data_IF_224758375853
#
_entry.id   IF_224758375853
#
_cell.length_a   1.000
_cell.length_b   1.000
_cell.length_c   1.000
_cell.angle_alpha   90.00
_cell.angle_beta   90.00
_cell.angle_gamma   90.00
#
_symmetry.space_group_name_H-M   'P 1'
#
loop_
_entity.id
_entity.type
_entity.pdbx_description
1 polymer ?
#
# COMPACT_ATOMS: atom_id res chain seq x y z
N UNK A 1 -9.03 17.08 14.41
CA UNK A 1 -8.12 15.64 15.34
C UNK A 1 -9.16 14.40 14.42
N UNK A 2 -10.12 14.45 13.37
CA UNK A 2 -11.29 13.75 12.44
C UNK A 2 -10.57 13.65 10.81
N UNK A 3 -10.33 14.69 10.41
CA UNK A 3 -9.98 14.61 8.73
C UNK A 3 -8.49 13.89 9.08
N UNK A 4 -7.57 13.79 9.78
CA UNK A 4 -6.35 13.54 9.17
C UNK A 4 -6.57 11.97 9.18
N UNK A 5 -7.58 10.99 10.04
CA UNK A 5 -7.59 9.66 10.61
C UNK A 5 -8.73 9.35 8.97
N UNK A 6 -9.06 10.39 8.23
CA UNK A 6 -10.08 9.89 7.30
C UNK A 6 -9.42 9.90 6.21
N UNK A 7 -8.45 10.77 6.35
CA UNK A 7 -7.29 10.96 4.84
C UNK A 7 -6.59 9.53 5.09
N UNK A 8 -5.98 9.24 6.09
CA UNK A 8 -4.74 8.22 6.14
C UNK A 8 -5.84 6.52 6.49
N UNK A 9 -6.82 6.92 6.15
CA UNK A 9 -7.73 5.32 6.15
C UNK A 9 -8.05 4.92 4.75
N UNK A 10 -8.34 6.64 3.97
CA UNK A 10 -8.65 6.02 2.78
C UNK A 10 -7.50 6.11 1.86
N UNK A 11 -6.49 6.70 2.20
CA UNK A 11 -5.16 6.12 1.52
C UNK A 11 -4.35 5.00 1.73
N UNK A 12 -4.91 4.18 2.98
CA UNK A 12 -3.98 2.97 3.20
C UNK A 12 -5.63 2.05 2.66
N UNK A 13 -6.69 2.08 2.19
CA UNK A 13 -7.35 1.26 1.32
C UNK A 13 -6.99 1.28 -0.29
N UNK A 14 -6.99 2.98 -0.83
CA UNK A 14 -6.57 2.66 -1.68
C UNK A 14 -4.87 2.38 -2.30
N UNK A 15 -4.03 1.93 -1.35
CA UNK A 15 -2.83 1.27 -1.78
C UNK A 15 -3.19 -0.12 -1.52
N UNK A 16 -4.09 -0.64 -0.35
CA UNK A 16 -4.19 -1.82 -0.51
C UNK A 16 -5.06 -2.47 -1.56
N UNK A 17 -6.33 -1.90 -2.66
CA UNK A 17 -6.84 -2.33 -3.55
C UNK A 17 -5.91 -2.08 -4.81
N UNK A 18 -4.42 -1.10 -4.80
CA UNK A 18 -3.28 -1.35 -5.85
C UNK A 18 -2.35 -2.33 -5.80
N UNK A 19 -2.45 -2.45 -4.29
CA UNK A 19 -1.42 -3.69 -4.25
C UNK A 19 -1.88 -4.81 -4.56
N UNK A 20 -2.72 -5.07 -4.64
CA UNK A 20 -3.76 -6.58 -4.86
C UNK A 20 -3.70 -6.42 -6.37
N UNK A 21 -4.48 -5.15 -7.15
CA UNK A 21 -4.84 -4.87 -8.55
C UNK A 21 -3.66 -5.46 -9.11
N UNK A 22 -2.64 -4.75 -8.60
CA UNK A 22 -0.68 -5.18 -9.03
C UNK A 22 -0.58 -6.37 -9.10
N UNK A 23 -0.97 -6.95 -7.88
CA UNK A 23 -0.54 -8.41 -7.56
C UNK A 23 -1.49 -9.25 -8.76
N UNK A 24 -2.67 -9.16 -8.74
CA UNK A 24 -3.48 -9.83 -9.51
C UNK A 24 -2.85 -10.01 -11.26
N UNK A 25 -2.69 -8.73 -11.39
CA UNK A 25 -2.04 -8.75 -12.84
C UNK A 25 -0.97 -8.97 -13.01
N UNK A 26 0.07 -9.07 -12.16
CA UNK A 26 1.12 -9.89 -12.06
C UNK A 26 1.15 -11.53 -12.15
N UNK A 27 -0.33 -12.20 -11.76
CA UNK A 27 -0.24 -13.82 -11.08
C UNK A 27 -1.08 -13.71 -13.12
N UNK A 28 -1.77 -12.93 -13.44
CA UNK A 28 -2.32 -13.64 -14.90
C UNK A 28 -1.64 -14.12 -15.54
N UNK A 29 -2.19 -15.21 -16.08
CA UNK A 29 -1.55 -16.04 -17.05
C UNK A 29 -1.04 -15.40 -18.28
N UNK A 30 0.26 -14.83 -18.70
CA UNK A 30 0.56 -14.14 -20.07
C UNK A 30 1.39 -15.11 -21.19
N UNK A 31 0.09 -15.76 -21.66
CA UNK A 31 0.17 -16.63 -22.84
C UNK A 31 1.01 -15.84 -24.25
N UNK A 32 1.63 -15.10 -24.13
CA UNK A 32 2.57 -14.49 -24.63
C UNK A 32 3.65 -13.72 -24.55
N UNK A 33 4.94 -14.23 -25.37
CA UNK A 33 6.30 -14.32 -25.04
C UNK A 33 6.05 -12.36 -25.29
N UNK A 34 5.90 -11.70 -24.07
CA UNK A 34 5.83 -10.12 -24.61
C UNK A 34 7.16 -9.88 -23.47
N UNK A 35 8.24 -9.34 -23.53
CA UNK A 35 9.33 -8.27 -22.59
C UNK A 35 8.47 -7.40 -21.80
N UNK A 36 8.84 -7.74 -20.30
CA UNK A 36 7.89 -7.58 -19.65
C UNK A 36 8.17 -5.84 -19.30
N UNK A 37 7.87 -4.72 -19.97
CA UNK A 37 8.04 -3.68 -19.91
C UNK A 37 7.73 -3.00 -18.27
N UNK A 38 6.85 -3.87 -17.34
CA UNK A 38 6.74 -3.17 -16.61
C UNK A 38 6.55 -3.75 -15.37
N UNK A 39 7.66 -3.91 -14.03
CA UNK A 39 7.76 -4.74 -12.90
C UNK A 39 6.15 -4.24 -12.10
N UNK A 40 5.50 -5.57 -12.49
CA UNK A 40 4.28 -5.12 -11.30
C UNK A 40 4.64 -5.47 -9.89
N UNK A 41 5.58 -6.33 -9.32
CA UNK A 41 6.30 -6.83 -8.23
C UNK A 41 6.80 -5.63 -7.76
N UNK A 42 7.46 -4.85 -8.29
CA UNK A 42 8.31 -3.16 -7.98
C UNK A 42 7.01 -2.57 -7.75
N UNK A 43 6.20 -2.37 -8.22
CA UNK A 43 4.61 -1.82 -7.70
C UNK A 43 4.07 -2.11 -6.75
N UNK A 44 3.74 -3.35 -6.61
CA UNK A 44 3.30 -4.35 -4.94
C UNK A 44 4.05 -4.12 -3.90
N UNK A 45 5.72 -4.42 -4.30
CA UNK A 45 6.09 -3.65 -3.01
C UNK A 45 5.86 -2.80 -2.80
N UNK A 46 6.61 -1.58 -3.54
CA UNK A 46 6.35 -0.24 -3.00
C UNK A 46 5.04 0.26 -2.15
N UNK A 47 3.68 -0.64 -2.58
CA UNK A 47 2.03 -0.20 -2.19
C UNK A 47 2.26 -1.17 -1.01
N UNK A 48 2.66 -2.16 -1.03
CA UNK A 48 2.73 -2.96 0.97
C UNK A 48 3.48 -2.06 1.85
N UNK A 49 5.13 -1.80 1.51
CA UNK A 49 5.74 -0.71 2.10
C UNK A 49 5.16 0.74 2.78
N UNK A 50 4.28 1.23 1.92
CA UNK A 50 3.65 2.20 2.01
C UNK A 50 2.46 2.29 2.51
N UNK A 51 1.64 1.00 2.63
CA UNK A 51 0.39 0.16 3.51
C UNK A 51 1.33 0.56 4.55
N UNK A 52 2.55 -0.26 4.79
CA UNK A 52 2.95 -0.44 6.48
C UNK A 52 3.17 0.85 7.32
N UNK A 53 3.75 1.56 6.24
CA UNK A 53 3.91 3.63 6.75
C UNK A 53 2.97 4.39 6.95
N UNK A 54 1.69 3.97 6.41
CA UNK A 54 0.38 4.48 6.69
C UNK A 54 -0.54 3.84 8.36
N UNK A 55 -0.27 2.64 8.15
CA UNK A 55 -0.69 1.89 9.50
C UNK A 55 0.37 2.47 10.60
N UNK A 56 1.59 2.45 10.85
CA UNK A 56 2.45 3.02 11.58
C UNK A 56 1.93 4.44 11.64
N UNK A 57 1.70 5.47 10.63
CA UNK A 57 0.86 6.78 11.37
C UNK A 57 -0.04 7.09 11.71
N UNK A 58 -0.89 5.97 11.22
CA UNK A 58 -2.39 5.81 11.85
C UNK A 58 -2.32 5.66 13.24
N UNK A 59 -1.53 4.78 13.55
CA UNK A 59 -1.09 4.11 15.74
C UNK A 59 -0.76 5.28 16.06
N UNK A 60 0.30 6.29 15.47
CA UNK A 60 0.78 7.31 16.04
C UNK A 60 0.05 8.23 16.12
N UNK A 61 -1.26 8.55 15.12
CA UNK A 61 -2.09 9.33 15.20
C UNK A 61 -3.10 8.83 16.81
N UNK A 62 -3.26 8.05 16.96
CA UNK A 62 -4.11 7.32 18.10
C UNK A 62 -3.53 7.44 19.32
N UNK A 63 -2.40 7.91 19.22
CA UNK A 63 -1.92 8.48 20.58
C UNK A 63 -1.20 6.85 21.40
N UNK A 64 -0.97 5.98 20.49
CA UNK A 64 -0.08 4.78 20.98
C UNK A 64 1.41 5.73 20.07
N UNK A 65 1.93 6.73 20.72
CA UNK A 65 3.14 7.19 20.63
C UNK A 65 4.23 6.14 21.08
N UNK A 66 4.55 5.35 20.43
CA UNK A 66 5.86 4.06 20.93
C UNK A 66 7.17 4.84 21.06
N UNK A 67 7.32 5.75 21.86
CA UNK A 67 8.44 6.73 22.18
C UNK A 67 8.09 8.09 23.10
N UNK A 68 7.12 7.87 23.50
CA UNK A 68 6.62 9.29 25.20
C UNK A 68 6.94 8.82 26.12
N UNK A 69 8.30 10.36 26.38
CA UNK A 69 9.02 9.83 27.86
C UNK A 69 7.96 9.44 28.69
#
# INVERSE_FOLDING_TARGET
MTPNILYTLFALIACLGLGILSYHLHTREHNKLQPRMVPWIIIAMACLATSFMLIVHLINLFGLETGRR
#
